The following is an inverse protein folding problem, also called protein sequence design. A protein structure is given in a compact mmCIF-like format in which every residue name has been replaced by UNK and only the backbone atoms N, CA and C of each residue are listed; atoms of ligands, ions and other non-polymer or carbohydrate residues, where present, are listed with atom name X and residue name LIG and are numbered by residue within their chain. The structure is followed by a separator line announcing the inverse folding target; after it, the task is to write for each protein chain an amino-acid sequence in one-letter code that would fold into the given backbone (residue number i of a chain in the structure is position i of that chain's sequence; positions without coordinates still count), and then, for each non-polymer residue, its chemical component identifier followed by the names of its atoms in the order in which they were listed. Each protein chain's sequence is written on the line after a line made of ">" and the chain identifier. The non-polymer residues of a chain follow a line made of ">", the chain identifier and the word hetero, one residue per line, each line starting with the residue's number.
data_IF_374349546000
#
_entry.id   IF_374349546000
#
_cell.length_a   1.000
_cell.length_b   1.000
_cell.length_c   1.000
_cell.angle_alpha   90.00
_cell.angle_beta   90.00
_cell.angle_gamma   90.00
#
_symmetry.space_group_name_H-M   'P 1'
#
loop_
_entity.id
_entity.type
_entity.pdbx_description
1 polymer ?
#
# COMPACT_ATOMS: atom_id res chain seq x y z
N UNK A 1 6.53 45.77 7.15
CA UNK A 1 5.63 44.90 7.60
C UNK A 1 6.58 43.59 7.30
N UNK A 2 7.24 42.78 7.76
CA UNK A 2 7.12 40.81 7.27
C UNK A 2 6.38 40.13 8.23
N UNK A 3 5.60 39.87 7.41
CA UNK A 3 4.34 38.68 7.85
C UNK A 3 5.22 37.61 8.22
N UNK A 4 5.86 38.00 9.30
CA UNK A 4 6.32 36.64 10.38
C UNK A 4 5.21 35.60 10.39
N UNK A 5 4.10 34.97 9.74
CA UNK A 5 3.14 33.92 10.00
C UNK A 5 4.13 32.83 10.34
N UNK A 6 4.17 32.44 10.90
CA UNK A 6 5.03 30.68 11.83
C UNK A 6 3.82 29.86 10.82
N UNK A 7 4.56 28.91 10.91
CA UNK A 7 4.78 27.79 9.53
C UNK A 7 3.35 26.88 10.63
N UNK A 8 2.17 27.12 10.68
CA UNK A 8 1.18 26.13 10.98
C UNK A 8 1.27 24.88 11.00
N UNK A 9 1.05 24.10 12.33
CA UNK A 9 1.78 22.70 12.23
C UNK A 9 0.77 21.89 11.39
N UNK A 10 1.46 20.86 10.91
CA UNK A 10 1.12 20.34 9.66
C UNK A 10 -0.02 19.37 10.54
N UNK A 11 -1.36 18.66 9.70
CA UNK A 11 -2.08 17.87 10.53
C UNK A 11 -1.80 16.50 10.95
N UNK A 12 -1.73 15.75 11.45
CA UNK A 12 -1.30 14.25 11.68
C UNK A 12 -2.59 12.99 10.76
N UNK A 13 -1.65 12.60 10.02
CA UNK A 13 -2.76 11.47 9.83
C UNK A 13 -2.19 10.12 10.24
N UNK A 14 -3.20 9.20 10.27
CA UNK A 14 -2.58 7.82 11.06
C UNK A 14 -3.19 6.94 9.57
N UNK A 15 -2.39 6.00 9.31
CA UNK A 15 -2.87 5.35 8.63
C UNK A 15 -3.12 3.67 9.50
N UNK A 16 -3.60 2.78 9.66
CA UNK A 16 -3.92 1.18 10.26
C UNK A 16 -4.64 0.40 9.64
N UNK A 17 -3.56 -0.46 9.40
CA UNK A 17 -3.92 -1.45 8.03
C UNK A 17 -4.83 -2.87 8.81
N UNK A 18 -5.67 -3.22 8.48
CA UNK A 18 -6.88 -4.54 9.12
C UNK A 18 -5.97 -5.57 8.05
N UNK A 19 -7.65 -6.67 8.32
CA UNK A 19 -7.97 -7.54 8.33
C UNK A 19 -7.58 -7.88 6.02
N UNK A 20 -8.05 -8.92 5.50
CA UNK A 20 -8.84 -8.66 4.23
C UNK A 20 -8.10 -8.11 3.57
N UNK A 21 -6.63 -7.58 3.59
CA UNK A 21 -5.62 -7.17 2.49
C UNK A 21 -5.49 -8.27 1.44
N UNK A 22 -4.97 -7.93 0.37
CA UNK A 22 -4.69 -8.82 -0.89
C UNK A 22 -3.68 -8.42 -1.47
N UNK A 23 -2.78 -9.41 -2.11
CA UNK A 23 -2.47 -8.92 -3.44
C UNK A 23 -2.56 -10.21 -4.26
N UNK A 24 -2.48 -10.02 -5.60
CA UNK A 24 -2.26 -11.05 -6.81
C UNK A 24 -0.83 -10.30 -7.58
N UNK A 25 -0.19 -11.50 -8.49
CA UNK A 25 0.70 -11.02 -9.11
C UNK A 25 0.85 -12.67 -10.60
N UNK A 26 0.89 -11.98 -11.51
CA UNK A 26 1.12 -12.77 -12.61
C UNK A 26 -0.45 -14.00 -12.51
N UNK A 27 -0.43 -15.51 -12.60
CA UNK A 27 -1.24 -16.20 -12.62
C UNK A 27 -1.75 -16.51 -11.35
N UNK A 28 -0.79 -15.84 -10.43
CA UNK A 28 -1.62 -16.57 -9.33
C UNK A 28 -3.00 -15.99 -8.57
N UNK A 29 -3.55 -16.52 -7.84
CA UNK A 29 -4.89 -16.64 -7.24
C UNK A 29 -4.84 -15.12 -6.41
N UNK A 30 -5.46 -14.76 -6.30
CA UNK A 30 -5.34 -13.62 -5.22
C UNK A 30 -5.73 -14.21 -4.13
N UNK A 31 -4.31 -13.68 -3.21
CA UNK A 31 -4.38 -14.07 -1.74
C UNK A 31 -4.81 -12.66 -0.95
N UNK A 32 -5.58 -13.78 0.33
CA UNK A 32 -6.44 -12.39 1.78
C UNK A 32 -4.99 -12.78 2.66
N UNK A 33 -4.64 -11.51 3.07
CA UNK A 33 -4.07 -11.53 4.67
C UNK A 33 -4.58 -10.57 5.66
N UNK A 34 -3.86 -10.84 6.86
CA UNK A 34 -3.62 -10.51 8.00
C UNK A 34 -2.99 -9.30 7.92
N UNK A 35 -3.14 -7.69 7.56
CA UNK A 35 -2.53 -7.12 7.63
C UNK A 35 -2.52 -6.33 9.33
N UNK A 36 -2.79 -6.65 9.81
CA UNK A 36 -3.56 -5.63 11.36
C UNK A 36 -2.64 -6.09 12.40
N UNK A 37 -2.10 -4.73 12.89
CA UNK A 37 -0.83 -4.41 13.05
C UNK A 37 0.11 -3.37 12.70
N UNK A 38 0.05 -3.45 10.87
CA UNK A 38 0.65 -2.36 10.49
C UNK A 38 -0.21 -1.39 10.12
N UNK A 39 0.51 -0.09 9.34
CA UNK A 39 0.39 1.40 9.73
C UNK A 39 1.27 1.85 9.42
N UNK A 40 0.90 3.48 9.65
CA UNK A 40 2.36 4.46 9.83
C UNK A 40 1.21 5.87 9.92
N UNK A 41 2.49 6.70 10.50
CA UNK A 41 2.07 8.46 10.39
C UNK A 41 2.04 8.98 9.36
N UNK A 42 1.73 9.91 9.10
CA UNK A 42 2.23 10.93 7.84
C UNK A 42 1.40 11.73 8.30
N UNK A 43 1.73 13.55 7.31
CA UNK A 43 1.31 14.78 7.24
C UNK A 43 0.25 14.91 6.53
N UNK A 44 -0.40 15.73 7.16
CA UNK A 44 -1.05 16.60 5.96
C UNK A 44 -1.13 18.23 5.60
N UNK A 45 -0.23 18.77 5.31
CA UNK A 45 -0.10 20.08 5.53
C UNK A 45 -1.34 20.77 5.30
N UNK A 46 -1.00 22.08 6.22
CA UNK A 46 -2.77 23.00 6.76
C UNK A 46 -2.42 23.93 5.37
N UNK A 47 -3.55 24.06 4.51
CA UNK A 47 -3.49 24.29 3.52
C UNK A 47 -4.65 25.79 4.05
N UNK A 48 -3.84 27.07 4.25
CA UNK A 48 -4.42 28.26 4.15
C UNK A 48 -6.02 28.15 3.75
N UNK A 49 -6.97 28.46 4.32
CA UNK A 49 -8.16 28.51 3.92
C UNK A 49 -8.63 28.51 2.38
N UNK A 50 -7.95 27.30 2.06
CA UNK A 50 -8.28 27.60 0.12
C UNK A 50 -9.66 26.46 0.03
N UNK A 51 -10.10 26.83 -1.31
CA UNK A 51 -11.17 25.86 -1.68
C UNK A 51 -11.37 24.23 -1.40
N UNK A 52 -12.14 24.04 -0.69
CA UNK A 52 -11.98 22.52 -0.90
C UNK A 52 -11.68 21.54 -1.83
N UNK A 53 -10.63 20.95 -1.97
CA UNK A 53 -10.10 20.02 -2.95
C UNK A 53 -9.12 19.25 -2.04
N UNK A 54 -8.58 18.18 -3.25
CA UNK A 54 -7.43 16.95 -2.54
C UNK A 54 -6.14 17.93 -1.93
N UNK A 55 -5.37 17.35 -0.53
CA UNK A 55 -4.52 17.74 0.17
C UNK A 55 -3.40 16.65 -0.19
N UNK A 56 -2.47 17.21 -0.46
CA UNK A 56 -1.48 16.67 -0.35
C UNK A 56 -0.86 15.61 1.00
N UNK A 57 -0.50 14.65 0.68
CA UNK A 57 -0.30 13.61 1.88
C UNK A 57 1.09 12.66 1.74
N UNK A 58 1.28 12.81 2.65
CA UNK A 58 2.94 11.86 2.60
C UNK A 58 3.08 11.17 4.06
N UNK A 59 3.32 9.92 3.67
CA UNK A 59 3.38 8.93 5.07
C UNK A 59 5.22 8.94 5.20
N UNK A 60 5.43 8.79 6.63
CA UNK A 60 7.11 8.41 6.53
C UNK A 60 7.18 7.06 6.31
N UNK A 61 7.95 6.62 5.52
CA UNK A 61 8.82 5.43 4.96
C UNK A 61 8.92 4.60 5.96
N UNK A 62 9.88 5.58 7.52
CA UNK A 62 10.24 4.19 7.88
C UNK A 62 9.63 4.21 9.42
N UNK A 63 8.10 5.09 9.18
CA UNK A 63 7.25 4.60 10.30
C UNK A 63 6.01 3.77 9.60
N UNK A 64 6.39 3.20 8.19
CA UNK A 64 5.06 2.31 7.85
C UNK A 64 5.71 1.06 8.11
N UNK A 65 5.15 0.36 9.07
CA UNK A 65 5.01 -1.24 8.39
C UNK A 65 4.02 -1.88 8.32
N UNK A 66 4.63 -2.50 7.34
CA UNK A 66 3.34 -3.46 7.00
C UNK A 66 4.04 -5.40 7.06
N UNK A 67 2.83 -5.88 7.72
CA UNK A 67 3.41 -7.23 8.27
C UNK A 67 3.80 -8.23 6.94
N UNK A 68 4.68 -8.88 7.02
CA UNK A 68 5.48 -9.78 6.21
C UNK A 68 4.44 -10.96 5.88
N UNK A 69 4.21 -11.47 4.55
CA UNK A 69 3.77 -12.36 4.50
C UNK A 69 4.42 -13.87 4.55
N UNK A 70 4.11 -14.89 5.03
CA UNK A 70 4.78 -16.09 5.29
C UNK A 70 3.57 -16.98 5.39
N UNK A 71 3.86 -18.46 4.89
CA UNK A 71 3.52 -19.14 5.01
C UNK A 71 2.38 -19.98 6.58
N UNK A 72 2.87 -18.69 7.25
CA UNK A 72 2.20 -19.54 8.51
C UNK A 72 1.07 -18.17 8.60
N UNK A 73 1.33 -17.02 7.74
CA UNK A 73 0.20 -15.89 8.09
C UNK A 73 -0.58 -15.67 7.34
N UNK A 74 -0.21 -16.60 5.77
CA UNK A 74 -1.18 -15.80 4.37
C UNK A 74 -1.55 -17.26 4.00
N UNK A 75 -2.73 -17.19 3.53
CA UNK A 75 -3.40 -18.30 2.87
C UNK A 75 -4.02 -17.48 1.34
N UNK A 76 -4.00 -18.67 0.45
CA UNK A 76 -4.43 -18.73 -1.13
C UNK A 76 -5.75 -19.52 -1.33
N UNK A 77 -6.69 -19.22 -1.53
CA UNK A 77 -7.89 -19.86 -1.34
C UNK A 77 -7.98 -21.24 -0.45
N UNK A 78 -7.65 -19.87 0.96
CA UNK A 78 -7.64 -21.47 2.10
C UNK A 78 -6.57 -21.62 1.96
N UNK A 79 -5.99 -22.17 1.17
CA UNK A 79 -4.53 -22.85 0.89
C UNK A 79 -2.92 -22.23 2.13
N UNK A 80 -2.60 -22.45 2.73
CA UNK A 80 -1.15 -22.12 3.22
C UNK A 80 -0.33 -21.39 1.33
N UNK A 81 0.20 -20.04 1.98
CA UNK A 81 1.61 -20.16 0.59
C UNK A 81 2.09 -21.42 0.53
N UNK A 82 2.90 -21.92 -0.27
CA UNK A 82 4.02 -23.13 -0.40
C UNK A 82 5.10 -22.81 0.96
N UNK A 83 5.10 -23.92 1.45
CA UNK A 83 5.82 -24.10 2.77
C UNK A 83 7.41 -23.49 2.59
N UNK A 84 7.97 -22.81 3.79
CA UNK A 84 9.15 -21.74 3.29
C UNK A 84 9.41 -20.50 2.60
N UNK A 85 8.04 -20.15 2.03
CA UNK A 85 8.04 -18.92 1.03
C UNK A 85 7.78 -17.92 2.36
N UNK A 86 8.35 -16.61 2.10
CA UNK A 86 8.57 -15.53 2.95
C UNK A 86 8.72 -13.86 2.10
N UNK A 87 7.74 -13.54 2.22
CA UNK A 87 7.76 -11.94 2.11
C UNK A 87 7.87 -10.87 2.28
N UNK A 88 9.07 -10.64 2.93
CA UNK A 88 8.87 -8.72 3.39
C UNK A 88 8.92 -7.97 2.77
N UNK A 89 8.68 -7.18 3.25
CA UNK A 89 7.82 -5.74 2.26
C UNK A 89 8.39 -4.48 3.08
N UNK A 90 9.24 -4.15 2.35
CA UNK A 90 10.09 -2.52 2.91
C UNK A 90 9.63 -1.34 2.04
N UNK A 91 8.64 -0.97 2.76
CA UNK A 91 7.94 1.03 2.33
C UNK A 91 9.37 1.47 1.93
N UNK A 92 8.90 1.95 0.50
CA UNK A 92 9.92 2.99 0.19
C UNK A 92 9.24 4.46 0.20
N UNK A 93 7.95 4.46 -0.47
CA UNK A 93 7.01 5.45 -0.45
C UNK A 93 5.82 5.46 -0.13
N UNK A 94 5.23 6.19 0.46
CA UNK A 94 3.42 6.12 0.37
C UNK A 94 3.40 7.46 0.44
N UNK A 95 2.95 8.34 -0.93
CA UNK A 95 2.35 9.80 -0.79
C UNK A 95 1.35 9.69 -1.88
N UNK A 96 0.64 11.05 -1.79
CA UNK A 96 -0.27 11.30 -2.85
C UNK A 96 -1.40 12.66 -2.68
N UNK A 97 -2.62 12.27 -2.75
CA UNK A 97 -3.54 13.24 -2.81
C UNK A 97 -4.61 12.64 -1.63
N UNK A 98 -5.43 13.23 -0.92
CA UNK A 98 -6.91 13.18 -0.08
C UNK A 98 -7.77 14.03 -0.03
N UNK A 99 -8.75 13.59 -0.87
CA UNK A 99 -9.67 14.74 -0.71
C UNK A 99 -10.19 14.81 0.46
N UNK A 100 -10.51 15.71 1.62
CA UNK A 100 -10.92 15.40 2.62
C UNK A 100 -12.51 15.54 2.93
N UNK A 101 -13.49 16.11 1.63
CA UNK A 101 -14.66 16.21 1.43
C UNK A 101 -15.65 15.12 0.82
N UNK A 102 -14.65 14.14 -0.13
CA UNK A 102 -15.50 12.90 -0.45
C UNK A 102 -14.81 12.06 -0.01
N UNK A 103 -13.64 12.10 0.67
CA UNK A 103 -12.92 10.38 1.05
C UNK A 103 -11.89 10.20 0.06
N UNK A 104 -12.18 10.41 -0.88
CA UNK A 104 -11.16 9.85 -2.51
C UNK A 104 -9.88 9.96 -2.09
N UNK A 105 -8.92 9.08 -2.08
CA UNK A 105 -7.45 9.04 -1.96
C UNK A 105 -6.37 8.26 -3.15
N UNK A 106 -5.50 9.02 -3.11
CA UNK A 106 -4.76 8.04 -4.43
C UNK A 106 -3.15 8.45 -3.61
N UNK A 107 -2.61 7.26 -3.18
CA UNK A 107 -1.34 7.21 -2.95
C UNK A 107 -0.38 6.47 -3.72
N UNK A 108 0.85 7.36 -4.42
CA UNK A 108 1.58 6.04 -4.80
C UNK A 108 2.41 5.43 -4.01
N UNK A 109 2.38 4.39 -4.02
CA UNK A 109 3.48 3.30 -3.24
C UNK A 109 4.26 2.49 -3.88
N UNK A 110 5.48 3.00 -3.44
CA UNK A 110 6.79 2.41 -4.08
C UNK A 110 6.87 1.19 -2.68
N UNK A 111 7.45 -0.18 -3.15
CA UNK A 111 8.41 -0.90 -2.10
C UNK A 111 9.25 -1.90 -2.56
N UNK A 112 10.18 -2.60 -2.11
CA UNK A 112 10.51 -3.32 -1.98
C UNK A 112 10.32 -4.85 -1.49
N UNK A 113 10.33 -6.01 -2.58
CA UNK A 113 9.62 -7.19 -1.91
C UNK A 113 10.55 -8.34 -1.79
N UNK A 114 11.20 -8.52 -0.80
CA UNK A 114 12.16 -9.05 -0.21
C UNK A 114 11.60 -11.19 -0.13
N UNK A 115 11.75 -11.63 -1.35
CA UNK A 115 11.16 -12.44 -1.73
C UNK A 115 12.44 -13.75 -0.48
N UNK A 116 11.88 -14.79 0.22
CA UNK A 116 12.56 -16.09 0.29
C UNK A 116 11.75 -17.31 0.39
N UNK A 117 12.53 -18.18 -1.04
CA UNK A 117 11.70 -19.08 -1.00
C UNK A 117 12.63 -20.67 -0.48
N UNK A 118 11.67 -21.39 -0.11
CA UNK A 118 11.99 -22.36 0.00
C UNK A 118 13.12 -22.77 1.32
N UNK A 119 12.82 -21.52 2.56
CA UNK A 119 14.17 -21.59 3.46
C UNK A 119 15.63 -21.03 2.74
N UNK A 120 16.33 -21.03 1.49
CA UNK A 120 17.37 -21.26 1.42
C UNK A 120 17.97 -19.98 0.12
N UNK A 121 16.83 -19.91 -0.77
CA UNK A 121 17.14 -18.90 -1.94
C UNK A 121 15.78 -17.79 -1.89
N UNK A 122 17.29 -16.68 -2.10
CA UNK A 122 17.11 -15.30 -1.45
C UNK A 122 17.47 -14.79 -2.85
N UNK A 123 16.23 -14.42 -3.79
CA UNK A 123 16.92 -13.77 -5.07
C UNK A 123 16.88 -11.81 -4.61
N UNK A 124 17.16 -11.57 -5.66
CA UNK A 124 17.29 -9.55 -5.32
C UNK A 124 15.86 -9.44 -5.09
N UNK A 125 15.56 -8.31 -4.42
CA UNK A 125 14.31 -7.61 -3.99
C UNK A 125 13.77 -7.18 -5.35
N UNK A 126 12.21 -7.44 -5.25
CA UNK A 126 11.54 -6.95 -6.79
C UNK A 126 11.22 -5.87 -5.79
N UNK A 127 11.15 -4.22 -6.80
CA UNK A 127 10.57 -2.86 -6.64
C UNK A 127 9.22 -2.98 -7.55
N UNK A 128 8.40 -2.78 -6.73
CA UNK A 128 6.85 -2.39 -7.24
C UNK A 128 6.85 -1.08 -6.99
N UNK A 129 6.07 0.23 -7.75
CA UNK A 129 5.77 0.87 -8.27
C UNK A 129 4.15 0.90 -8.80
N UNK A 130 2.81 1.76 -7.78
CA UNK A 130 1.90 1.71 -7.62
C UNK A 130 0.89 2.45 -7.15
N UNK A 131 0.08 2.77 -8.08
CA UNK A 131 -0.84 4.27 -7.32
C UNK A 131 -2.21 3.00 -7.05
N UNK A 132 -1.87 3.46 -5.40
CA UNK A 132 -3.03 2.84 -4.56
C UNK A 132 -3.95 4.29 -4.76
N UNK A 133 -5.69 4.02 -5.79
CA UNK A 133 -6.76 4.66 -5.34
C UNK A 133 -7.95 3.75 -4.65
N UNK A 134 -8.62 4.79 -4.17
CA UNK A 134 -10.09 4.48 -3.64
C UNK A 134 -10.83 4.57 -4.91
N UNK A 135 -10.89 4.59 -6.23
CA UNK A 135 -11.17 4.16 -7.05
C UNK A 135 -11.36 2.99 -7.92
N UNK A 136 -11.95 3.44 -8.76
CA UNK A 136 -11.20 1.62 -10.24
C UNK A 136 -10.00 1.43 -10.59
N UNK A 137 -9.43 0.54 -10.04
CA UNK A 137 -8.13 0.20 -10.80
C UNK A 137 -7.99 -1.01 -12.12
N UNK A 138 -7.56 -1.02 -12.61
CA UNK A 138 -7.36 -2.38 -13.83
C UNK A 138 -6.29 -1.58 -14.62
N UNK A 139 -5.13 -3.56 -14.66
CA UNK A 139 -4.49 -3.65 -15.24
C UNK A 139 -4.74 -4.90 -16.72
N UNK A 140 -4.08 -5.77 -17.09
CA UNK A 140 -4.12 -6.17 -17.93
C UNK A 140 -4.96 -7.77 -17.85
N UNK A 141 -4.40 -8.04 -16.48
CA UNK A 141 -5.18 -9.42 -15.38
C UNK A 141 -5.89 -8.84 -14.76
N UNK A 142 -5.69 -8.09 -13.81
CA UNK A 142 -6.45 -7.65 -12.67
C UNK A 142 -7.09 -6.41 -12.33
N UNK A 143 -8.35 -6.24 -11.76
CA UNK A 143 -9.41 -5.45 -11.67
C UNK A 143 -9.84 -5.37 -10.42
N UNK A 144 -9.48 -4.30 -9.86
CA UNK A 144 -10.71 -3.86 -8.33
C UNK A 144 -11.14 -2.72 -8.48
N UNK A 145 -11.56 -2.23 -7.33
CA UNK A 145 -12.04 -1.26 -6.87
C UNK A 145 -12.14 -0.82 -5.35
N UNK A 146 -11.31 0.56 -5.02
CA UNK A 146 -11.24 0.83 -3.75
C UNK A 146 -12.66 1.18 -3.16
N UNK A 147 -12.30 1.96 -2.04
CA UNK A 147 -13.76 2.64 -1.42
C UNK A 147 -13.35 3.61 -0.76
N UNK A 148 -13.96 4.79 -0.74
CA UNK A 148 -13.27 5.99 -0.36
C UNK A 148 -13.42 6.29 1.07
N UNK A 149 -12.52 7.06 2.43
CA UNK A 149 -12.35 7.17 3.23
C UNK A 149 -14.00 7.74 3.99
N UNK A 150 -14.48 6.60 4.59
CA UNK A 150 -16.31 6.92 5.38
C UNK A 150 -15.98 7.12 6.71
N UNK A 151 -17.07 8.06 7.21
CA UNK A 151 -17.06 8.51 8.28
C UNK A 151 -16.49 8.06 9.26
N UNK A 152 -16.25 6.62 9.80
CA UNK A 152 -15.75 5.92 10.92
C UNK A 152 -13.85 5.49 10.29
N UNK A 153 -13.41 6.07 9.15
CA UNK A 153 -12.15 6.30 8.36
C UNK A 153 -11.69 5.13 7.93
N UNK A 154 -12.95 4.42 8.11
CA UNK A 154 -12.48 3.01 7.03
C UNK A 154 -12.35 2.99 5.49
N UNK A 155 -11.37 2.75 4.71
CA UNK A 155 -11.39 2.81 3.27
C UNK A 155 -10.52 1.70 2.81
N UNK A 156 -10.97 1.39 1.24
CA UNK A 156 -10.25 0.24 1.03
C UNK A 156 -9.06 1.14 -0.43
N UNK A 157 -7.63 0.88 -0.80
CA UNK A 157 -6.94 1.29 -1.64
C UNK A 157 -6.68 0.40 -2.82
N UNK A 158 -7.03 0.45 -4.20
CA UNK A 158 -6.96 -0.81 -4.60
C UNK A 158 -5.33 -0.44 -5.55
N UNK A 159 -4.93 -0.73 -6.39
CA UNK A 159 -3.50 -0.53 -6.85
C UNK A 159 -2.98 -1.93 -7.90
N UNK A 160 -3.20 -1.74 -9.10
CA UNK A 160 -2.55 -2.25 -10.35
C UNK A 160 -1.13 -1.67 -10.60
N UNK A 161 -0.11 -2.86 -10.79
CA UNK A 161 1.43 -2.11 -11.11
C UNK A 161 1.72 -3.13 -12.72
N UNK A 162 2.53 -2.79 -13.47
CA UNK A 162 3.50 -3.68 -14.03
C UNK A 162 4.79 -4.12 -13.16
N UNK A 163 4.95 -5.63 -13.25
CA UNK A 163 5.51 -5.91 -12.92
C UNK A 163 6.70 -6.28 -14.20
N UNK A 164 8.01 -5.69 -14.00
CA UNK A 164 9.23 -6.40 -15.31
C UNK A 164 9.72 -7.66 -14.52
N UNK A 165 10.35 -8.18 -15.95
CA UNK A 165 11.18 -9.02 -15.40
C UNK A 165 12.12 -9.27 -13.89
N UNK A 166 12.72 -9.73 -13.51
CA UNK A 166 13.22 -9.52 -12.12
C UNK A 166 14.90 -9.52 -12.53
N UNK A 167 15.02 -10.25 -14.01
CA UNK A 167 16.26 -10.45 -14.06
C UNK A 167 16.85 -11.74 -13.46
N UNK A 168 15.89 -12.38 -12.54
CA UNK A 168 16.28 -13.93 -11.84
C UNK A 168 15.17 -14.95 -12.62
N UNK A 169 15.76 -15.85 -13.49
CA UNK A 169 15.24 -16.53 -14.24
C UNK A 169 14.19 -17.80 -13.22
N UNK A 170 14.36 -17.52 -12.35
CA UNK A 170 13.81 -18.69 -10.68
C UNK A 170 12.30 -18.09 -10.21
N UNK A 171 13.17 -16.98 -9.33
CA UNK A 171 12.11 -15.82 -9.38
C UNK A 171 10.61 -15.59 -10.32
N UNK A 172 11.26 -15.09 -11.58
CA UNK A 172 10.58 -15.48 -12.81
C UNK A 172 9.61 -16.07 -13.19
N UNK A 173 10.30 -17.31 -13.11
CA UNK A 173 8.98 -18.66 -13.50
C UNK A 173 8.26 -18.85 -12.23
N UNK A 174 8.88 -18.32 -11.20
CA UNK A 174 7.98 -18.42 -9.71
C UNK A 174 6.74 -17.95 -9.69
N UNK A 175 7.00 -16.69 -9.92
CA UNK A 175 6.12 -15.35 -9.98
C UNK A 175 5.34 -15.05 -11.04
N UNK A 176 5.68 -16.36 -12.47
CA UNK A 176 5.26 -15.74 -13.66
C UNK A 176 5.91 -13.88 -14.24
N UNK A 177 6.61 -13.64 -14.36
CA UNK A 177 7.30 -12.43 -14.97
C UNK A 177 7.84 -12.67 -16.52
N UNK A 178 7.68 -11.26 -16.80
CA UNK A 178 6.71 -10.29 -16.37
C UNK A 178 5.03 -10.07 -16.36
N UNK A 179 4.66 -9.40 -15.54
CA UNK A 179 3.04 -9.53 -16.05
C UNK A 179 2.37 -8.46 -14.70
N UNK A 180 1.27 -8.34 -14.37
CA UNK A 180 0.89 -7.13 -13.68
C UNK A 180 0.83 -7.97 -12.24
N UNK A 181 0.62 -7.19 -11.24
CA UNK A 181 0.08 -7.57 -9.75
C UNK A 181 -0.67 -6.46 -9.07
N UNK A 182 -1.56 -7.11 -8.71
CA UNK A 182 -3.15 -6.22 -7.90
C UNK A 182 -2.33 -6.01 -6.31
N UNK A 183 -2.63 -5.39 -5.34
CA UNK A 183 -2.53 -4.96 -4.55
C UNK A 183 -3.63 -4.05 -3.72
N UNK A 184 -4.63 -4.86 -2.34
CA UNK A 184 -5.80 -4.34 -2.36
C UNK A 184 -5.27 -3.83 -0.58
N UNK A 185 -5.27 -3.00 -0.71
CA UNK A 185 -4.74 -2.33 0.93
C UNK A 185 -5.98 -2.05 1.64
N UNK A 186 -6.85 -2.69 2.65
CA UNK A 186 -7.80 -2.38 3.73
C UNK A 186 -7.39 -1.50 5.08
N UNK A 187 -7.63 -0.29 5.29
CA UNK A 187 -6.97 0.64 6.40
C UNK A 187 -8.16 1.19 6.98
N UNK A 188 -7.79 1.73 7.91
CA UNK A 188 -8.24 3.02 8.57
C UNK A 188 -7.38 4.05 8.48
N UNK A 189 -7.69 5.00 8.37
CA UNK A 189 -7.08 6.44 8.12
C UNK A 189 -8.09 7.50 9.14
N UNK A 190 -6.96 7.95 10.42
CA UNK A 190 -7.44 9.04 11.03
C UNK A 190 -6.98 10.28 10.48
N UNK A 191 -7.41 11.48 10.69
CA UNK A 191 -6.48 12.27 10.60
C UNK A 191 -6.97 13.62 12.17
N UNK A 192 -5.58 13.45 12.76
CA UNK A 192 -5.23 14.22 14.14
C UNK A 192 -5.25 15.92 14.08
N UNK A 193 -6.03 16.74 14.58
CA UNK A 193 -5.64 18.35 14.82
C UNK A 193 -4.51 18.45 14.80
N UNK A 194 -3.63 19.24 14.68
CA UNK A 194 -2.62 19.39 15.18
C UNK A 194 -2.38 19.67 16.75
N UNK A 195 -1.23 19.32 17.45
CA UNK A 195 -1.42 19.27 19.03
C UNK A 195 -0.90 20.87 19.40
#
# INVERSE_FOLDING_TARGET
>A
MADDSAPTPPAVLRLTTGRGCGLAIGRYPRFRYDASGGGGTGSVPHGSAGPPGPRPVRFDPAALAIPDLSWRTTRVLGVPIPPGVRIAIEPLELAGQLDTATGAMELRFRARFHCSLFGRYRPGALQVDTLLSTGSVSGRRHRDAGMPVGPDGHAVLAGVAEVPASGDGVLDAFLGLPDDALAVLRCQIVLHPPA
#
